data_IF_403062746223
#
_entry.id   IF_403062746223
#
_cell.length_a   1.000
_cell.length_b   1.000
_cell.length_c   1.000
_cell.angle_alpha   90.00
_cell.angle_beta   90.00
_cell.angle_gamma   90.00
#
_symmetry.space_group_name_H-M   'P 1'
#
loop_
_entity.id
_entity.type
_entity.pdbx_description
1 polymer ?
#
# COMPACT_ATOMS: atom_id res chain seq x y z
N UNK A 1 -14.33 -61.86 58.11
CA UNK A 1 -13.21 -61.50 57.70
C UNK A 1 -13.65 -60.48 56.81
N UNK A 2 -13.43 -59.40 56.52
CA UNK A 2 -14.05 -58.22 56.35
C UNK A 2 -12.97 -57.79 55.54
N UNK A 3 -13.22 -57.58 54.15
CA UNK A 3 -11.99 -57.46 53.21
C UNK A 3 -13.35 -55.78 51.97
N UNK A 4 -12.88 -54.68 53.05
CA UNK A 4 -12.77 -53.52 52.12
C UNK A 4 -12.53 -52.83 51.43
N UNK A 5 -12.99 -52.81 49.77
CA UNK A 5 -12.73 -52.59 48.71
C UNK A 5 -12.87 -51.24 48.40
N UNK A 6 -11.44 -50.45 48.49
CA UNK A 6 -11.52 -48.91 48.56
C UNK A 6 -11.90 -48.64 46.98
N UNK A 7 -13.33 -48.10 46.84
CA UNK A 7 -12.96 -47.41 45.14
C UNK A 7 -12.16 -46.10 45.36
N UNK A 8 -11.15 -46.01 44.31
CA UNK A 8 -10.66 -44.52 44.00
C UNK A 8 -11.38 -44.19 42.85
N UNK A 9 -12.04 -42.91 43.38
CA UNK A 9 -12.47 -42.13 41.86
C UNK A 9 -11.56 -41.25 41.82
N UNK A 10 -10.64 -41.69 40.18
CA UNK A 10 -10.11 -40.48 39.62
C UNK A 10 -11.07 -39.34 38.98
N UNK A 11 -11.14 -38.20 39.66
CA UNK A 11 -11.64 -37.03 39.07
C UNK A 11 -10.76 -36.45 37.73
N UNK A 12 -11.47 -36.40 36.87
CA UNK A 12 -10.92 -36.05 35.60
C UNK A 12 -11.10 -34.72 35.24
N UNK A 13 -10.25 -33.60 35.97
CA UNK A 13 -10.39 -32.03 36.11
C UNK A 13 -10.20 -31.38 34.08
N UNK A 14 -11.49 -31.70 33.50
CA UNK A 14 -11.24 -31.26 32.33
C UNK A 14 -11.14 -29.19 32.52
N UNK A 15 -9.63 -29.05 32.31
CA UNK A 15 -9.53 -27.42 32.26
C UNK A 15 -10.06 -27.09 30.98
N UNK A 16 -11.04 -26.13 30.81
CA UNK A 16 -11.75 -25.70 29.77
C UNK A 16 -10.50 -24.17 29.72
N UNK A 17 -9.43 -24.08 28.92
CA UNK A 17 -8.55 -23.35 28.88
C UNK A 17 -9.90 -22.48 28.10
N UNK A 18 -10.24 -21.25 28.75
CA UNK A 18 -11.00 -20.46 27.98
C UNK A 18 -10.05 -19.31 27.55
N UNK A 19 -10.49 -19.60 25.93
CA UNK A 19 -9.60 -18.76 25.40
C UNK A 19 -9.86 -17.11 25.36
N UNK A 20 -9.81 -16.72 25.98
CA UNK A 20 -10.22 -14.97 25.89
C UNK A 20 -9.68 -14.49 24.33
N UNK A 21 -10.82 -14.06 23.96
CA UNK A 21 -11.07 -13.73 22.78
C UNK A 21 -10.23 -11.97 23.21
N UNK A 22 -9.29 -11.94 22.96
CA UNK A 22 -8.38 -10.74 23.26
C UNK A 22 -8.49 -10.28 22.54
N UNK A 23 -9.38 -8.74 22.70
CA UNK A 23 -9.83 -7.76 21.39
C UNK A 23 -8.68 -7.73 20.39
N UNK A 24 -8.82 -8.29 19.02
CA UNK A 24 -8.04 -8.19 17.91
C UNK A 24 -7.38 -6.63 17.93
N UNK A 25 -6.16 -5.92 17.94
CA UNK A 25 -6.02 -4.73 17.99
C UNK A 25 -6.34 -4.40 16.47
N UNK A 26 -6.94 -3.35 16.42
CA UNK A 26 -7.42 -2.78 15.04
C UNK A 26 -6.31 -2.59 14.22
N UNK A 27 -6.90 -2.58 12.61
CA UNK A 27 -5.87 -2.33 11.80
C UNK A 27 -5.38 -0.65 11.12
N UNK A 28 -4.80 -0.15 11.33
CA UNK A 28 -4.99 1.52 11.61
C UNK A 28 -5.49 1.71 9.80
N UNK A 29 -6.97 2.73 9.68
CA UNK A 29 -7.48 2.86 8.33
C UNK A 29 -7.14 4.25 7.88
N UNK A 30 -6.37 5.12 8.28
CA UNK A 30 -6.35 6.13 8.18
C UNK A 30 -5.29 6.46 6.59
N UNK A 31 -4.77 5.61 6.23
CA UNK A 31 -4.09 5.99 4.76
C UNK A 31 -5.24 5.84 3.94
N UNK A 32 -6.38 5.28 3.92
CA UNK A 32 -7.49 5.60 2.71
C UNK A 32 -7.87 6.82 3.07
N UNK A 33 -7.69 7.46 3.75
CA UNK A 33 -8.60 9.08 4.02
C UNK A 33 -8.90 9.90 2.86
N UNK A 34 -7.16 9.48 1.66
CA UNK A 34 -7.61 10.34 0.26
C UNK A 34 -8.32 9.52 -0.29
N UNK A 35 -8.38 8.75 -0.71
CA UNK A 35 -9.00 7.46 -1.68
C UNK A 35 -10.76 7.83 -1.66
N UNK A 36 -11.07 7.53 -0.05
CA UNK A 36 -12.08 8.09 0.77
C UNK A 36 -12.78 9.40 0.42
N UNK A 37 -11.76 10.33 1.06
CA UNK A 37 -12.20 11.76 0.08
C UNK A 37 -12.24 12.12 -1.76
N UNK A 38 -11.84 10.95 -1.95
CA UNK A 38 -12.02 11.48 -3.49
C UNK A 38 -12.81 10.69 -3.66
N UNK A 39 -13.53 9.49 -3.28
CA UNK A 39 -14.68 8.56 -3.80
C UNK A 39 -16.08 9.81 -3.04
N UNK A 40 -15.99 9.98 -2.05
CA UNK A 40 -16.90 11.19 -1.26
C UNK A 40 -17.58 12.07 -2.61
N UNK A 41 -15.96 12.81 -2.95
CA UNK A 41 -16.57 13.83 -4.11
C UNK A 41 -16.97 13.88 -5.33
N UNK A 42 -16.27 12.36 -5.85
CA UNK A 42 -17.03 11.75 -7.01
C UNK A 42 -18.55 10.83 -7.24
N UNK A 43 -19.11 10.37 -5.68
CA UNK A 43 -20.18 10.24 -5.97
C UNK A 43 -21.38 10.84 -4.73
N UNK A 44 -21.09 12.37 -4.66
CA UNK A 44 -21.88 12.77 -4.00
C UNK A 44 -21.73 12.68 -2.04
N UNK A 45 -21.72 13.28 -1.10
CA UNK A 45 -20.90 13.09 0.35
C UNK A 45 -22.32 11.96 0.86
N UNK A 46 -22.98 11.01 0.10
CA UNK A 46 -23.56 10.15 0.51
C UNK A 46 -23.07 9.51 2.09
N UNK A 47 -23.77 8.99 2.95
CA UNK A 47 -22.93 8.32 3.57
C UNK A 47 -23.30 7.21 3.80
N UNK A 48 -22.07 6.66 2.78
CA UNK A 48 -21.87 4.94 2.86
C UNK A 48 -21.60 4.22 3.83
N UNK A 49 -22.15 3.09 4.11
CA UNK A 49 -21.86 2.75 5.32
C UNK A 49 -20.77 1.66 5.32
N UNK A 50 -19.37 2.28 6.06
CA UNK A 50 -18.43 1.77 6.11
C UNK A 50 -18.05 0.67 7.11
N UNK A 51 -17.19 -0.13 7.30
CA UNK A 51 -16.81 -1.21 7.99
C UNK A 51 -15.60 -0.54 9.12
N UNK A 52 -15.96 -1.00 10.50
CA UNK A 52 -15.19 -0.38 11.18
C UNK A 52 -13.64 -0.75 11.31
N UNK A 53 -12.30 -0.50 11.75
CA UNK A 53 -11.24 -0.76 12.03
C UNK A 53 -10.97 -2.06 12.79
N UNK A 54 -11.67 -2.00 13.54
CA UNK A 54 -11.78 -4.02 13.61
C UNK A 54 -12.54 -4.95 13.03
N UNK A 55 -13.21 -4.42 11.82
CA UNK A 55 -13.48 -5.08 10.85
C UNK A 55 -12.29 -5.11 9.60
N UNK A 56 -10.98 -5.44 9.99
CA UNK A 56 -10.04 -5.56 9.16
C UNK A 56 -9.95 -6.62 8.11
N UNK A 57 -10.42 -7.81 8.25
CA UNK A 57 -11.33 -8.83 7.92
C UNK A 57 -11.78 -8.64 6.30
N UNK A 58 -13.04 -7.90 6.48
CA UNK A 58 -13.90 -7.31 5.76
C UNK A 58 -13.08 -6.61 5.12
N UNK A 59 -12.49 -5.89 5.48
CA UNK A 59 -11.85 -3.95 4.57
C UNK A 59 -10.51 -5.34 4.04
N UNK A 60 -10.12 -6.07 4.20
CA UNK A 60 -8.77 -6.76 3.59
C UNK A 60 -9.51 -7.81 2.41
N UNK A 61 -10.67 -7.99 2.81
CA UNK A 61 -11.80 -8.75 1.61
C UNK A 61 -11.79 -7.62 0.22
N UNK A 62 -12.40 -6.54 0.37
CA UNK A 62 -13.12 -5.60 -0.12
C UNK A 62 -11.35 -5.45 -0.96
N UNK A 63 -9.88 -5.00 -0.19
CA UNK A 63 -8.98 -4.47 -0.85
C UNK A 63 -8.69 -5.70 -2.03
N UNK A 64 -8.83 -7.08 -1.64
CA UNK A 64 -8.82 -8.32 -2.21
C UNK A 64 -9.49 -8.17 -3.79
N UNK A 65 -10.76 -8.03 -3.48
CA UNK A 65 -11.91 -8.02 -4.20
C UNK A 65 -11.83 -6.89 -5.40
N UNK A 66 -11.33 -5.49 -5.32
CA UNK A 66 -10.70 -4.73 -5.99
C UNK A 66 -9.44 -4.82 -6.92
N UNK A 67 -8.25 -5.60 -6.13
CA UNK A 67 -7.58 -5.97 -6.75
C UNK A 67 -7.77 -6.44 -8.33
N UNK A 68 -6.74 -5.68 -9.52
CA UNK A 68 -6.93 -6.09 -10.82
C UNK A 68 -5.30 -7.27 -10.71
N UNK A 69 -5.83 -7.97 -12.51
CA UNK A 69 -5.01 -9.35 -12.69
C UNK A 69 -3.91 -8.42 -12.66
N UNK A 70 -3.51 -7.34 -13.57
CA UNK A 70 -1.50 -6.89 -13.19
C UNK A 70 -1.24 -6.81 -11.51
N UNK A 71 -2.42 -7.19 -10.63
CA UNK A 71 -1.92 -6.87 -9.16
C UNK A 71 -1.52 -6.00 -8.44
N UNK A 72 -2.24 -4.56 -9.09
CA UNK A 72 -2.34 -3.19 -9.10
C UNK A 72 -3.93 -2.78 -8.93
N UNK A 73 -4.30 -1.47 -8.35
CA UNK A 73 -5.96 -1.41 -8.02
C UNK A 73 -6.04 0.02 -8.61
N UNK A 74 -7.21 0.15 -9.36
CA UNK A 74 -7.88 1.44 -9.29
C UNK A 74 -7.77 2.35 -8.35
N UNK A 75 -7.53 3.53 -8.74
CA UNK A 75 -7.32 4.77 -7.46
C UNK A 75 -8.86 5.59 -7.19
N UNK A 76 -8.63 6.04 -5.94
CA UNK A 76 -9.74 6.58 -5.44
C UNK A 76 -11.11 5.89 -5.07
N UNK A 77 -11.14 4.65 -4.89
CA UNK A 77 -11.88 3.61 -4.09
C UNK A 77 -11.76 3.57 -2.66
N UNK A 78 -13.02 4.10 -2.20
CA UNK A 78 -13.47 3.38 -0.65
C UNK A 78 -13.70 1.81 -0.46
N UNK A 79 -11.99 1.56 -0.10
CA UNK A 79 -12.20 0.65 0.57
C UNK A 79 -12.24 0.05 1.85
N UNK A 80 -13.49 1.08 2.33
CA UNK A 80 -14.04 0.83 3.79
C UNK A 80 -15.40 0.76 3.53
N UNK A 81 -16.01 1.21 2.61
CA UNK A 81 -17.32 0.85 2.00
C UNK A 81 -17.98 0.12 2.25
N UNK A 82 -19.25 -1.06 2.50
CA UNK A 82 -19.88 -1.50 2.69
C UNK A 82 -20.69 -1.56 1.15
N UNK A 83 -19.72 -1.98 -0.16
CA UNK A 83 -20.79 -2.04 -1.42
C UNK A 83 -20.17 -3.35 -2.06
N UNK A 84 -20.80 -3.93 -3.11
CA UNK A 84 -20.31 -5.09 -3.73
C UNK A 84 -19.67 -4.52 -4.79
N UNK A 85 -18.27 -5.13 -4.45
CA UNK A 85 -16.86 -4.58 -5.21
C UNK A 85 -17.00 -4.75 -6.66
N UNK A 86 -18.14 -6.16 -7.10
CA UNK A 86 -17.96 -6.30 -9.08
C UNK A 86 -19.15 -5.20 -9.03
N UNK A 87 -20.04 -4.68 -8.75
CA UNK A 87 -21.02 -3.50 -8.88
C UNK A 87 -20.23 -2.41 -9.24
N UNK A 88 -19.17 -1.89 -8.00
CA UNK A 88 -18.72 -1.18 -8.03
C UNK A 88 -17.81 -0.39 -9.22
N UNK A 89 -16.74 -2.02 -9.40
CA UNK A 89 -15.79 -2.12 -10.81
C UNK A 89 -16.68 -1.61 -12.19
N UNK A 90 -17.49 -2.19 -11.81
CA UNK A 90 -18.68 -2.41 -13.27
C UNK A 90 -18.99 -0.62 -13.86
N UNK A 91 -19.40 -0.13 -12.58
CA UNK A 91 -19.80 1.13 -12.99
C UNK A 91 -18.69 2.04 -13.17
N UNK A 92 -17.46 1.80 -12.48
CA UNK A 92 -15.97 2.34 -13.05
C UNK A 92 -16.16 2.57 -14.68
N UNK A 93 -15.99 4.18 -14.98
CA UNK A 93 -15.29 4.62 -16.58
C UNK A 93 -14.64 3.35 -16.71
N UNK A 94 -13.99 3.10 -18.17
CA UNK A 94 -12.93 2.29 -18.64
C UNK A 94 -11.78 2.98 -18.07
N UNK A 95 -10.97 4.04 -18.10
CA UNK A 95 -10.00 4.48 -17.73
C UNK A 95 -9.53 4.49 -15.86
N UNK A 96 -10.68 4.52 -15.34
CA UNK A 96 -10.74 4.75 -13.73
C UNK A 96 -10.55 3.03 -13.29
N UNK A 97 -10.91 2.22 -14.40
CA UNK A 97 -10.76 0.40 -14.02
C UNK A 97 -9.39 0.38 -13.76
N UNK A 98 -8.13 1.02 -14.74
CA UNK A 98 -6.82 0.38 -14.47
C UNK A 98 -5.68 0.81 -13.19
N UNK A 99 -5.16 0.36 -13.01
CA UNK A 99 -4.33 0.42 -11.99
C UNK A 99 -2.90 1.41 -11.86
N UNK A 100 -2.86 2.13 -10.52
CA UNK A 100 -2.09 3.81 -10.62
C UNK A 100 -1.66 3.13 -9.27
N UNK A 101 -0.28 3.62 -9.02
CA UNK A 101 0.17 4.37 -7.76
C UNK A 101 -0.08 5.80 -7.60
N UNK A 102 -0.94 6.44 -8.31
CA UNK A 102 -1.68 7.94 -7.84
C UNK A 102 -1.94 7.90 -7.03
N UNK A 103 -2.22 8.88 -6.07
CA UNK A 103 -2.67 9.05 -4.42
C UNK A 103 -3.22 8.06 -3.99
N UNK A 104 -1.19 7.90 -3.51
CA UNK A 104 -1.34 6.72 -2.25
C UNK A 104 -1.61 5.53 -2.39
N UNK A 105 -2.27 4.73 -3.95
CA UNK A 105 -2.59 3.80 -4.17
C UNK A 105 -1.82 2.64 -4.14
N UNK A 106 -1.98 1.22 -4.02
CA UNK A 106 -1.25 0.21 -4.41
C UNK A 106 -0.13 0.07 -2.89
N UNK A 107 0.30 0.82 -2.73
CA UNK A 107 1.50 0.89 -1.79
C UNK A 107 0.82 1.10 0.04
N UNK A 108 -0.50 1.33 0.32
CA UNK A 108 -1.32 1.66 1.23
C UNK A 108 -1.34 0.12 1.43
N UNK A 109 -2.16 -0.69 0.02
CA UNK A 109 -3.03 -1.53 0.38
C UNK A 109 -2.01 -3.02 0.43
N UNK A 110 -0.96 -2.96 -0.08
CA UNK A 110 0.05 -3.92 0.29
C UNK A 110 0.55 -3.09 1.99
N UNK A 111 0.52 -2.74 2.49
CA UNK A 111 0.81 -2.48 3.67
C UNK A 111 -0.23 -2.69 4.52
N UNK A 112 -0.96 -2.26 4.47
CA UNK A 112 -2.70 -2.54 5.13
C UNK A 112 -3.04 -4.41 4.74
N UNK A 113 -2.21 -5.23 3.95
CA UNK A 113 -2.53 -6.53 3.57
C UNK A 113 -1.51 -7.49 4.07
N UNK A 114 -0.38 -6.72 4.34
CA UNK A 114 0.25 -7.34 4.92
C UNK A 114 0.01 -7.40 6.52
N UNK A 115 -0.44 -6.44 7.27
CA UNK A 115 -0.79 -5.83 8.88
C UNK A 115 -2.02 -6.79 9.12
N UNK A 116 -2.84 -7.78 7.74
CA UNK A 116 -3.61 -8.11 7.75
C UNK A 116 -3.07 -9.56 8.00
N UNK A 117 -2.39 -10.02 7.23
CA UNK A 117 -1.63 -11.39 7.39
C UNK A 117 -0.95 -11.52 8.53
N UNK A 118 -0.54 -10.72 9.14
CA UNK A 118 0.52 -10.54 10.17
C UNK A 118 -0.04 -11.27 11.37
N UNK A 119 -1.84 -10.35 11.25
CA UNK A 119 -2.56 -10.48 12.63
C UNK A 119 -3.37 -12.04 12.20
N UNK A 120 -3.27 -12.62 10.98
CA UNK A 120 -4.08 -13.88 10.79
C UNK A 120 -3.81 -14.97 10.63
N UNK A 121 -2.12 -14.95 9.76
CA UNK A 121 -1.83 -15.86 9.04
C UNK A 121 -2.27 -16.17 7.56
N UNK A 122 -3.58 -15.53 7.00
CA UNK A 122 -4.07 -15.78 6.09
C UNK A 122 -3.38 -15.41 4.85
N UNK A 123 -2.77 -16.50 3.91
CA UNK A 123 -2.07 -16.56 3.04
C UNK A 123 -2.83 -15.83 1.51
N UNK A 124 -4.08 -15.94 1.35
CA UNK A 124 -5.28 -15.06 0.74
C UNK A 124 -4.34 -13.62 0.45
N UNK A 125 -3.96 -12.81 2.00
CA UNK A 125 -3.82 -11.40 1.90
C UNK A 125 -2.08 -11.00 1.76
N UNK A 126 -1.56 -12.12 2.37
CA UNK A 126 -0.63 -12.27 1.87
C UNK A 126 0.05 -12.48 0.82
N UNK A 127 -0.85 -12.83 -0.53
CA UNK A 127 -0.56 -13.28 -1.76
C UNK A 127 -1.41 -12.47 -2.59
N UNK A 128 -2.12 -11.61 -2.44
CA UNK A 128 -3.00 -10.10 -2.83
C UNK A 128 -1.46 -9.11 -2.70
N UNK A 129 -1.16 -8.75 -1.18
CA UNK A 129 0.03 -8.05 -1.00
C UNK A 129 1.26 -8.20 -2.10
N UNK A 130 1.76 -9.66 -1.95
CA UNK A 130 2.64 -10.17 -3.27
C UNK A 130 2.44 -9.28 -4.44
N UNK A 131 1.03 -9.63 -4.96
CA UNK A 131 0.69 -8.91 -6.23
C UNK A 131 0.96 -7.70 -6.36
N UNK A 132 0.43 -6.65 -5.47
CA UNK A 132 0.77 -5.58 -5.65
C UNK A 132 2.36 -4.86 -5.72
N UNK A 133 3.27 -5.61 -5.10
CA UNK A 133 4.82 -5.16 -4.99
C UNK A 133 5.70 -5.81 -6.47
N UNK A 134 4.61 -7.01 -7.27
CA UNK A 134 4.78 -7.16 -8.28
C UNK A 134 4.39 -6.21 -9.46
N UNK A 135 3.44 -5.60 -9.41
CA UNK A 135 2.79 -4.55 -10.07
C UNK A 135 4.02 -3.32 -9.60
N UNK A 136 4.41 -2.80 -8.38
CA UNK A 136 5.54 -1.83 -8.06
C UNK A 136 6.56 -1.94 -8.87
N UNK A 137 7.40 -3.31 -8.64
CA UNK A 137 8.20 -3.72 -9.81
C UNK A 137 8.01 -3.03 -10.84
N UNK A 138 7.40 -3.87 -11.81
CA UNK A 138 6.69 -4.03 -13.35
C UNK A 138 6.12 -2.49 -13.59
N UNK A 139 5.90 -1.93 -12.66
CA UNK A 139 5.95 0.03 -13.67
C UNK A 139 7.12 0.67 -13.16
N UNK A 140 7.95 0.37 -12.46
CA UNK A 140 9.37 0.88 -12.59
C UNK A 140 9.89 1.17 -13.97
N UNK A 141 9.89 1.92 -14.04
CA UNK A 141 10.70 2.42 -15.48
C UNK A 141 12.13 2.32 -15.82
N UNK A 142 12.86 2.30 -16.62
CA UNK A 142 14.23 1.80 -16.92
C UNK A 142 14.76 3.00 -16.32
N UNK A 143 14.47 3.79 -16.20
CA UNK A 143 15.79 5.09 -15.14
C UNK A 143 15.07 5.03 -13.71
N UNK A 144 14.23 4.24 -13.01
CA UNK A 144 14.27 3.96 -11.84
C UNK A 144 13.07 4.93 -11.51
N UNK A 145 11.94 5.43 -12.00
CA UNK A 145 11.46 6.35 -11.85
C UNK A 145 9.92 5.23 -11.95
N UNK A 146 8.58 6.00 -11.51
CA UNK A 146 7.30 5.54 -11.84
C UNK A 146 6.28 6.75 -12.66
N UNK A 147 5.13 6.16 -13.26
CA UNK A 147 4.37 7.38 -13.65
C UNK A 147 3.34 7.58 -12.73
N UNK A 148 2.66 8.78 -13.25
CA UNK A 148 1.89 9.50 -12.43
C UNK A 148 0.40 8.94 -13.24
N UNK A 149 -1.20 9.51 -12.64
CA UNK A 149 -2.24 9.48 -13.68
C UNK A 149 -1.99 10.72 -14.79
N UNK A 150 -1.58 11.43 -14.87
CA UNK A 150 -2.30 12.53 -15.52
C UNK A 150 -1.41 12.82 -16.85
N UNK A 151 -0.12 12.28 -16.45
CA UNK A 151 0.92 12.38 -17.34
C UNK A 151 2.10 11.43 -17.66
N UNK A 152 2.45 10.93 -19.02
CA UNK A 152 3.58 9.98 -18.87
C UNK A 152 5.06 10.37 -18.67
N UNK A 153 4.77 10.87 -17.23
CA UNK A 153 6.16 11.23 -16.70
C UNK A 153 6.52 10.40 -15.32
N UNK A 154 7.88 10.60 -15.04
CA UNK A 154 8.48 10.21 -13.55
C UNK A 154 7.76 11.40 -12.85
N UNK A 155 6.97 10.91 -11.61
CA UNK A 155 6.09 11.76 -10.66
C UNK A 155 6.48 11.78 -9.32
N UNK A 156 6.69 12.83 -8.36
CA UNK A 156 6.89 12.75 -7.39
C UNK A 156 5.78 13.07 -6.93
N UNK A 157 5.07 14.04 -7.39
CA UNK A 157 3.27 14.77 -7.03
C UNK A 157 2.32 12.91 -6.71
N UNK A 158 1.82 13.47 -5.14
CA UNK A 158 0.80 12.11 -4.73
C UNK A 158 1.41 11.29 -3.78
N UNK A 159 2.45 10.98 -3.70
CA UNK A 159 3.49 10.54 -2.91
C UNK A 159 4.23 9.39 -4.11
N UNK A 160 4.66 9.03 -5.02
CA UNK A 160 4.30 8.11 -5.89
C UNK A 160 6.11 7.27 -5.56
N UNK A 161 6.72 8.29 -5.45
CA UNK A 161 7.94 7.91 -5.42
C UNK A 161 8.59 7.60 -4.17
N UNK A 162 8.38 8.28 -3.33
CA UNK A 162 8.67 8.13 -1.76
C UNK A 162 7.11 7.13 -1.36
N UNK A 163 6.09 6.60 -1.21
CA UNK A 163 5.31 5.82 -1.18
C UNK A 163 6.04 4.29 -1.74
N UNK A 164 6.51 4.29 -2.96
CA UNK A 164 7.12 2.85 -3.22
C UNK A 164 8.03 2.73 -2.76
N UNK A 165 9.34 3.66 -2.38
CA UNK A 165 10.52 3.72 -1.58
C UNK A 165 10.74 3.38 -0.59
N UNK A 166 9.86 4.08 0.48
CA UNK A 166 9.74 3.41 1.95
C UNK A 166 8.91 2.62 2.10
N UNK A 167 8.23 1.93 1.27
CA UNK A 167 8.00 0.29 1.38
C UNK A 167 8.72 -0.21 0.87
N UNK A 168 9.57 -0.26 0.13
CA UNK A 168 10.86 -0.70 -0.42
C UNK A 168 11.95 -0.70 0.99
N UNK A 169 12.13 0.22 1.73
CA UNK A 169 12.96 0.77 2.58
C UNK A 169 12.67 -0.49 4.04
N UNK A 170 11.07 -0.29 4.03
CA UNK A 170 10.84 -1.24 5.33
C UNK A 170 10.96 -2.69 4.92
N UNK A 171 11.00 -3.25 3.61
CA UNK A 171 11.40 -4.52 3.27
C UNK A 171 12.41 -4.78 3.38
N UNK A 172 13.81 -4.11 2.99
CA UNK A 172 15.22 -4.26 2.74
C UNK A 172 15.73 -4.47 4.36
N UNK A 173 15.06 -3.08 4.95
CA UNK A 173 15.45 -3.28 6.91
C UNK A 173 14.81 -4.26 7.60
N UNK A 174 14.19 -5.31 7.01
CA UNK A 174 13.76 -6.24 7.59
C UNK A 174 12.68 -5.77 8.66
N UNK A 175 11.88 -4.84 8.64
CA UNK A 175 10.65 -4.69 9.77
C UNK A 175 9.87 -5.91 9.13
N UNK A 176 9.22 -6.04 10.58
CA UNK A 176 8.40 -7.43 11.26
C UNK A 176 7.36 -7.83 10.37
N UNK A 177 6.81 -6.31 9.85
CA UNK A 177 5.70 -6.32 8.95
C UNK A 177 5.90 -7.49 7.45
N UNK A 178 7.28 -7.38 6.85
CA UNK A 178 7.04 -7.73 5.81
C UNK A 178 8.23 -9.21 5.57
N UNK A 179 8.38 -9.72 6.95
CA UNK A 179 9.22 -11.12 6.99
C UNK A 179 8.99 -11.81 6.06
N UNK A 180 7.87 -12.11 5.75
CA UNK A 180 6.86 -12.69 4.85
C UNK A 180 7.54 -12.68 3.25
N UNK A 181 8.28 -11.83 2.96
CA UNK A 181 8.70 -11.31 1.58
C UNK A 181 10.32 -12.14 1.46
N UNK A 182 10.37 -13.23 0.27
CA UNK A 182 11.68 -14.19 -0.22
C UNK A 182 12.86 -13.45 -0.58
N UNK A 183 13.72 -14.03 -0.40
CA UNK A 183 15.05 -13.65 -0.92
C UNK A 183 14.76 -13.12 -2.33
N UNK A 184 14.67 -14.00 -2.98
CA UNK A 184 14.36 -13.58 -5.04
C UNK A 184 13.44 -12.27 -5.04
N UNK A 185 12.43 -11.95 -3.99
CA UNK A 185 11.75 -10.81 -4.20
C UNK A 185 12.30 -9.22 -3.96
N UNK A 186 12.88 -10.07 -1.81
CA UNK A 186 13.88 -8.75 -1.87
C UNK A 186 14.73 -8.61 -2.74
N UNK A 187 16.04 -9.28 -3.63
CA UNK A 187 16.73 -9.15 -4.22
C UNK A 187 16.02 -7.95 -5.54
N UNK A 188 15.18 -8.29 -5.96
CA UNK A 188 14.50 -7.25 -7.14
C UNK A 188 14.25 -5.58 -6.21
N UNK A 189 13.33 -5.94 -5.16
CA UNK A 189 13.33 -4.51 -4.51
C UNK A 189 14.84 -3.95 -4.47
N UNK A 190 15.80 -4.73 -4.21
CA UNK A 190 16.74 -3.74 -3.79
C UNK A 190 17.08 -3.24 -5.03
N UNK A 191 17.29 -4.04 -6.37
CA UNK A 191 18.08 -3.57 -7.75
C UNK A 191 16.74 -2.22 -7.86
N UNK A 192 15.37 -2.53 -7.79
CA UNK A 192 14.66 -1.29 -8.05
C UNK A 192 14.68 -0.05 -6.75
N UNK A 193 14.91 -0.31 -5.58
CA UNK A 193 15.43 0.56 -4.92
C UNK A 193 16.81 1.63 -5.37
N UNK A 194 17.93 0.87 -5.93
CA UNK A 194 18.60 1.27 -5.90
C UNK A 194 18.56 2.41 -7.29
N UNK A 195 17.76 1.69 -8.31
CA UNK A 195 17.39 3.00 -9.65
C UNK A 195 16.55 4.28 -9.19
N UNK A 196 15.99 3.62 -8.15
CA UNK A 196 15.22 4.99 -7.41
C UNK A 196 15.55 5.80 -6.66
N UNK A 197 17.09 5.40 -5.97
CA UNK A 197 17.66 6.64 -5.17
C UNK A 197 18.57 6.90 -6.49
N UNK A 198 19.28 6.54 -7.67
CA UNK A 198 20.06 6.89 -8.72
C UNK A 198 18.84 7.80 -9.15
N UNK A 199 17.98 7.75 -9.66
CA UNK A 199 16.54 8.64 -10.19
C UNK A 199 16.87 9.86 -9.30
N UNK A 200 16.59 9.62 -8.04
CA UNK A 200 16.44 10.65 -6.96
C UNK A 200 17.61 11.89 -6.86
N UNK A 201 18.95 11.25 -7.30
CA UNK A 201 20.18 11.81 -6.70
C UNK A 201 20.21 12.98 -8.64
N UNK A 202 19.72 11.92 -9.01
CA UNK A 202 19.96 12.36 -10.45
C UNK A 202 18.93 13.65 -10.97
N UNK A 203 17.66 13.99 -10.60
CA UNK A 203 16.64 14.75 -10.91
C UNK A 203 16.78 16.26 -10.02
N UNK A 204 17.55 15.99 -8.97
CA UNK A 204 17.74 17.09 -7.64
C UNK A 204 17.81 18.82 -8.98
N UNK A 205 17.03 19.51 -8.53
CA UNK A 205 17.12 20.88 -8.92
C UNK A 205 18.92 21.51 -8.38
N UNK A 206 19.48 21.92 -9.23
CA UNK A 206 20.75 22.91 -9.28
C UNK A 206 20.02 24.40 -9.55
N UNK A 207 20.72 24.81 -8.15
CA UNK A 207 20.38 26.39 -8.44
C UNK A 207 21.62 27.07 -7.49
N UNK A 208 22.52 27.97 -8.88
CA UNK A 208 24.11 28.52 -8.69
C UNK A 208 24.71 27.31 -8.01
N UNK A 209 24.48 26.20 -8.71
CA UNK A 209 26.04 25.02 -8.19
C UNK A 209 25.25 24.56 -6.86
N UNK A 210 24.66 24.47 -6.10
CA UNK A 210 23.84 23.80 -5.15
C UNK A 210 22.28 23.06 -5.89
N UNK A 211 22.70 21.69 -4.94
CA UNK A 211 21.31 21.25 -5.13
C UNK A 211 20.43 21.13 -3.77
N UNK A 212 19.39 21.54 -4.69
CA UNK A 212 18.22 21.75 -3.87
C UNK A 212 16.83 21.10 -3.45
N UNK A 213 16.14 20.85 -4.09
CA UNK A 213 14.36 20.54 -3.98
C UNK A 213 14.23 19.35 -5.24
N UNK A 214 13.25 19.08 -5.40
CA UNK A 214 12.98 18.30 -6.92
C UNK A 214 11.79 18.62 -6.91
N UNK A 215 11.36 18.67 -8.44
CA UNK A 215 10.33 18.94 -9.41
C UNK A 215 9.24 17.80 -8.91
N UNK A 216 8.13 18.50 -9.23
CA UNK A 216 6.61 17.41 -9.34
C UNK A 216 7.06 16.46 -10.21
N UNK A 217 7.64 17.05 -11.60
CA UNK A 217 7.46 16.05 -12.62
C UNK A 217 8.62 15.86 -13.33
N UNK A 218 8.76 14.53 -13.92
CA UNK A 218 9.84 14.68 -15.30
C UNK A 218 9.74 14.07 -16.27
N UNK A 219 10.18 14.43 -17.42
CA UNK A 219 10.15 13.88 -18.87
C UNK A 219 11.16 12.16 -17.93
N UNK A 220 10.39 11.13 -18.61
CA UNK A 220 10.92 10.03 -18.20
C UNK A 220 11.99 9.68 -19.34
N UNK A 221 12.43 10.29 -20.27
CA UNK A 221 13.43 9.97 -21.16
C UNK A 221 15.11 11.46 -20.78
N UNK A 222 14.28 12.23 -20.87
CA UNK A 222 15.49 13.20 -20.63
C UNK A 222 15.55 13.88 -19.20
N UNK A 223 14.87 13.78 -18.30
CA UNK A 223 14.94 13.91 -16.72
C UNK A 223 14.66 15.26 -16.12
N UNK A 224 14.09 15.89 -17.28
CA UNK A 224 13.59 17.37 -17.54
C UNK A 224 12.36 17.93 -16.45
N UNK A 225 12.30 18.55 -15.84
CA UNK A 225 10.87 19.20 -15.40
C UNK A 225 10.02 19.11 -16.45
N UNK A 226 8.70 19.10 -16.11
CA UNK A 226 7.38 18.58 -16.89
C UNK A 226 6.27 18.98 -16.43
N UNK A 227 5.88 19.66 -17.65
CA UNK A 227 4.15 19.38 -16.75
C UNK A 227 3.33 18.24 -16.97
N UNK A 228 2.03 18.28 -15.65
CA UNK A 228 1.16 16.99 -16.23
C UNK A 228 -0.03 17.68 -16.87
N UNK A 229 -0.57 18.03 -16.21
CA UNK A 229 -1.96 19.13 -16.65
C UNK A 229 -2.22 20.48 -16.99
N UNK A 230 -3.00 21.03 -17.70
CA UNK A 230 -2.87 22.02 -18.66
C UNK A 230 -2.54 23.40 -18.07
N UNK A 231 -2.49 23.08 -16.43
CA UNK A 231 -2.67 24.34 -15.38
C UNK A 231 -1.40 23.68 -14.55
N UNK A 232 -1.02 22.64 -14.56
CA UNK A 232 0.10 22.10 -13.63
C UNK A 232 1.59 22.11 -14.28
N UNK A 233 2.01 23.44 -14.44
CA UNK A 233 3.61 24.11 -15.20
C UNK A 233 3.89 23.16 -14.76
N UNK A 234 5.59 23.23 -15.25
CA UNK A 234 6.99 23.05 -14.90
C UNK A 234 7.15 23.63 -12.93
N UNK A 235 7.07 22.64 -12.16
CA UNK A 235 7.14 23.72 -10.68
C UNK A 235 8.11 22.63 -9.82
N UNK A 236 9.29 23.53 -8.92
CA UNK A 236 9.75 22.96 -7.88
C UNK A 236 8.44 22.62 -6.42
N UNK A 237 9.00 21.55 -5.95
CA UNK A 237 7.35 21.23 -4.97
C UNK A 237 8.52 21.29 -3.39
N UNK A 238 7.56 21.52 -2.81
CA UNK A 238 8.33 21.72 -1.20
C UNK A 238 7.88 20.41 -0.45
N UNK A 239 6.65 20.17 -0.21
CA UNK A 239 6.12 18.63 0.17
C UNK A 239 6.41 17.21 -0.03
N UNK A 240 6.37 17.50 -1.59
CA UNK A 240 7.56 15.90 -2.50
C UNK A 240 9.01 16.28 -1.45
N UNK A 241 9.58 17.40 -2.03
CA UNK A 241 11.01 17.18 -1.49
C UNK A 241 11.31 17.28 0.10
N UNK A 242 10.42 17.15 1.00
CA UNK A 242 10.55 16.94 2.38
C UNK A 242 10.23 15.61 2.66
N UNK A 243 9.49 14.93 1.93
CA UNK A 243 9.37 13.18 1.64
C UNK A 243 10.39 12.63 1.64
N UNK A 244 11.40 13.19 0.40
CA UNK A 244 12.65 12.68 -0.30
C UNK A 244 13.05 12.59 0.52
N UNK A 245 13.57 14.25 1.14
CA UNK A 245 14.52 14.51 2.02
C UNK A 245 14.55 13.45 3.42
N UNK A 246 13.23 13.48 4.06
CA UNK A 246 12.95 12.16 5.00
C UNK A 246 13.51 10.51 4.56
N UNK A 247 13.53 10.27 3.53
CA UNK A 247 13.73 8.93 2.73
C UNK A 247 15.00 9.12 3.10
N UNK A 248 15.89 9.79 2.61
CA UNK A 248 17.54 9.91 2.42
C UNK A 248 18.17 10.28 3.48
N UNK A 249 17.87 10.47 4.74
CA UNK A 249 18.09 9.88 6.00
C UNK A 249 18.23 9.14 6.72
#
# INVERSE_FOLDING_TARGET
ITGLMKKTIIALAVSLAALSAGAQQPVPTGRFADAVNHWNKEHGAQAYERYKPEQFREIAGNIVAYQNADGGWPKNLDMLARLDPDSVKAALKPRHRLSTLDNANVYTQVEYLSNVYALTGDTLFRNSARRGMEYMLAAQYPNGGWRGWDADAVTFNDGIIYGVLSTWNEVLSGKSLYTWVDDSLKSRIRASWDRGIELILKTQWVQDGVRTVWAQQYDHETLQPVKARAYELPALSAGESADITMLLM
#
